data_IF_486297651666
#
_entry.id   IF_486297651666
#
_cell.length_a   1.000
_cell.length_b   1.000
_cell.length_c   1.000
_cell.angle_alpha   90.00
_cell.angle_beta   90.00
_cell.angle_gamma   90.00
#
_symmetry.space_group_name_H-M   'P 1'
#
loop_
_entity.id
_entity.type
_entity.pdbx_description
1 polymer ?
#
# COMPACT_ATOMS: atom_id res chain seq x y z
N UNK A 1 11.64 -33.73 -1.26
CA UNK A 1 10.97 -34.03 -0.32
C UNK A 1 10.04 -34.64 -0.16
N UNK A 2 9.76 -36.12 0.00
CA UNK A 2 8.82 -37.11 -0.46
C UNK A 2 8.85 -37.64 1.46
N UNK A 3 7.79 -36.82 2.10
CA UNK A 3 7.04 -36.99 3.01
C UNK A 3 6.03 -37.90 2.47
N UNK A 4 5.77 -39.08 2.66
CA UNK A 4 4.16 -39.97 2.49
C UNK A 4 3.35 -39.14 3.30
N UNK A 5 2.66 -37.96 2.95
CA UNK A 5 2.01 -37.58 3.65
C UNK A 5 0.38 -38.25 3.28
N UNK A 6 -0.19 -38.68 4.70
CA UNK A 6 -1.59 -39.77 4.50
C UNK A 6 -2.49 -38.72 4.06
N UNK A 7 -3.15 -38.62 2.74
CA UNK A 7 -4.02 -37.88 1.97
C UNK A 7 -5.39 -38.17 2.77
N UNK A 8 -5.61 -39.23 3.25
CA UNK A 8 -6.61 -39.35 4.14
C UNK A 8 -7.20 -38.33 5.36
N UNK A 9 -6.46 -37.95 5.60
CA UNK A 9 -6.98 -36.55 6.66
C UNK A 9 -6.34 -35.43 6.11
N UNK A 10 -7.01 -33.95 6.39
CA UNK A 10 -6.80 -33.19 6.21
C UNK A 10 -5.38 -32.71 6.67
N UNK A 11 -4.37 -31.52 5.73
CA UNK A 11 -3.66 -31.20 6.67
C UNK A 11 -3.43 -30.21 7.01
N UNK A 12 -3.04 -29.24 7.87
CA UNK A 12 -2.72 -28.15 8.74
C UNK A 12 -1.42 -27.89 8.25
N UNK A 13 -0.78 -26.99 7.74
CA UNK A 13 0.42 -26.63 7.42
C UNK A 13 0.75 -25.51 8.17
N UNK A 14 1.55 -24.95 8.82
CA UNK A 14 1.49 -24.03 9.91
C UNK A 14 3.47 -23.14 10.24
N UNK A 15 2.97 -22.15 10.51
CA UNK A 15 4.85 -21.55 10.50
C UNK A 15 4.45 -19.94 10.75
N UNK A 16 5.63 -19.44 10.34
CA UNK A 16 6.15 -18.12 10.30
C UNK A 16 5.22 -16.81 9.19
N UNK A 17 5.21 -15.99 8.83
CA UNK A 17 4.78 -15.13 8.18
C UNK A 17 5.52 -15.26 7.43
N UNK A 18 5.66 -15.54 5.86
CA UNK A 18 6.52 -15.53 4.88
C UNK A 18 7.72 -17.07 4.31
N UNK A 19 7.38 -17.67 5.74
CA UNK A 19 7.98 -19.04 5.33
C UNK A 19 7.61 -19.38 4.24
N UNK A 20 6.88 -19.84 3.47
CA UNK A 20 6.79 -20.64 2.27
C UNK A 20 5.75 -21.73 2.41
N UNK A 21 4.57 -21.34 3.23
CA UNK A 21 3.33 -22.33 3.56
C UNK A 21 2.67 -22.43 2.62
N UNK A 22 2.10 -21.21 2.06
CA UNK A 22 1.14 -20.98 0.29
C UNK A 22 2.24 -21.93 -0.55
N UNK A 23 3.41 -21.77 -0.82
CA UNK A 23 4.37 -22.10 -1.96
C UNK A 23 4.19 -23.77 -1.53
N UNK A 24 4.48 -24.18 0.09
CA UNK A 24 4.52 -25.66 -0.04
C UNK A 24 3.04 -26.41 -0.15
N UNK A 25 2.03 -25.90 0.36
CA UNK A 25 0.63 -26.02 0.06
C UNK A 25 0.36 -26.36 -1.60
N UNK A 26 0.63 -25.25 -2.58
CA UNK A 26 0.75 -25.33 -3.97
C UNK A 26 1.19 -26.52 -4.44
N UNK A 27 2.63 -26.21 -3.96
CA UNK A 27 3.56 -27.70 -4.50
C UNK A 27 3.11 -29.18 -4.29
N UNK A 28 2.24 -29.09 -3.28
CA UNK A 28 1.72 -30.54 -2.59
C UNK A 28 0.51 -30.49 -3.84
N UNK A 29 -0.38 -29.93 -3.98
CA UNK A 29 -1.44 -29.53 -4.94
C UNK A 29 -1.46 -29.55 -6.64
N UNK A 30 0.02 -29.71 -7.05
CA UNK A 30 0.36 -29.30 -8.25
C UNK A 30 0.02 -30.47 -8.93
N UNK A 31 -0.04 -31.90 -9.13
CA UNK A 31 -0.94 -32.73 -9.58
C UNK A 31 -2.70 -32.93 -9.29
N UNK A 32 -2.92 -31.84 -8.95
CA UNK A 32 -4.43 -31.90 -8.58
C UNK A 32 -5.56 -31.07 -8.90
N UNK A 33 -6.56 -30.79 -8.96
CA UNK A 33 -7.41 -29.73 -9.38
C UNK A 33 -7.84 -29.12 -7.86
N UNK A 34 -7.23 -27.98 -8.18
CA UNK A 34 -7.41 -27.07 -7.30
C UNK A 34 -8.18 -25.79 -6.64
N UNK A 35 -9.13 -26.15 -5.48
CA UNK A 35 -10.31 -25.47 -5.51
C UNK A 35 -9.39 -24.24 -4.12
N UNK A 36 -9.07 -22.80 -4.44
CA UNK A 36 -8.40 -22.05 -3.49
C UNK A 36 -9.61 -21.82 -2.64
N UNK A 37 -9.56 -21.31 -1.23
CA UNK A 37 -10.28 -20.34 -0.66
C UNK A 37 -9.15 -19.48 0.57
N UNK A 38 -9.19 -18.24 0.16
CA UNK A 38 -8.60 -17.42 0.61
C UNK A 38 -9.53 -15.86 1.24
N UNK A 39 -8.44 -14.89 1.30
CA UNK A 39 -8.71 -13.78 2.60
C UNK A 39 -9.82 -12.71 1.56
N UNK A 40 -9.33 -13.36 -0.01
CA UNK A 40 -10.16 -12.28 -0.90
C UNK A 40 -12.27 -12.68 -0.86
N UNK A 41 -12.10 -14.11 -0.30
CA UNK A 41 -13.71 -14.69 -0.28
C UNK A 41 -14.41 -14.47 1.04
N UNK A 42 -13.51 -13.53 2.02
CA UNK A 42 -14.63 -13.39 3.42
C UNK A 42 -15.59 -12.63 3.18
N UNK A 43 -16.49 -12.95 3.91
CA UNK A 43 -18.03 -13.10 4.25
C UNK A 43 -18.87 -13.51 2.69
N UNK A 44 -18.42 -13.69 1.50
CA UNK A 44 -18.80 -14.34 0.68
C UNK A 44 -19.40 -15.44 0.92
N UNK A 45 -18.87 -16.26 0.70
CA UNK A 45 -19.13 -17.56 1.62
C UNK A 45 -20.29 -17.36 2.78
N UNK A 46 -21.44 -17.53 2.53
CA UNK A 46 -23.04 -17.41 3.35
C UNK A 46 -23.47 -19.11 3.80
N UNK A 47 -23.15 -20.14 2.67
CA UNK A 47 -24.20 -21.26 3.12
C UNK A 47 -22.85 -22.39 3.30
N UNK A 48 -23.14 -22.90 4.30
CA UNK A 48 -22.66 -24.61 4.56
C UNK A 48 -22.38 -25.71 3.25
N UNK A 49 -23.72 -25.26 2.12
CA UNK A 49 -23.79 -26.03 0.54
C UNK A 49 -22.34 -25.40 -0.44
N UNK A 50 -22.11 -24.35 -0.10
CA UNK A 50 -21.77 -24.12 -0.86
C UNK A 50 -19.64 -24.77 -0.80
N UNK A 51 -19.16 -25.01 0.49
CA UNK A 51 -18.38 -26.28 0.42
C UNK A 51 -18.42 -27.53 0.26
N UNK A 52 -19.72 -28.23 0.04
CA UNK A 52 -20.12 -29.39 0.13
C UNK A 52 -20.49 -29.33 -1.49
N UNK A 53 -20.58 -28.58 -1.95
CA UNK A 53 -20.94 -28.33 -3.56
C UNK A 53 -19.32 -28.54 -4.22
N UNK A 54 -18.58 -27.72 -3.36
CA UNK A 54 -17.03 -28.06 -3.98
C UNK A 54 -16.37 -28.77 -3.84
N UNK A 55 -16.71 -29.60 -3.22
CA UNK A 55 -16.18 -30.89 -2.79
C UNK A 55 -17.05 -32.32 -3.45
N UNK A 56 -18.39 -31.86 -3.75
CA UNK A 56 -19.27 -32.92 -4.12
C UNK A 56 -19.36 -33.14 -5.44
N UNK A 57 -19.18 -31.42 -6.19
CA UNK A 57 -19.83 -31.53 -8.12
C UNK A 57 -18.82 -32.01 -8.46
N UNK A 58 -19.21 -33.35 -9.34
CA UNK A 58 -18.29 -33.36 -10.96
C UNK A 58 -17.68 -31.49 -11.35
N UNK A 59 -17.20 -30.93 -10.79
CA UNK A 59 -16.59 -29.43 -12.14
C UNK A 59 -16.48 -29.86 -13.56
N UNK A 60 -16.55 -29.07 -14.11
CA UNK A 60 -16.69 -29.44 -16.11
C UNK A 60 -14.93 -29.74 -15.39
N UNK A 61 -14.28 -29.03 -15.42
CA UNK A 61 -12.95 -29.51 -15.14
C UNK A 61 -12.30 -30.98 -14.59
N UNK A 62 -12.65 -31.69 -13.86
CA UNK A 62 -12.57 -32.84 -14.38
C UNK A 62 -12.80 -34.15 -15.46
N UNK A 63 -14.40 -33.47 -15.60
CA UNK A 63 -14.29 -33.99 -17.04
C UNK A 63 -13.81 -33.86 -18.67
N UNK A 64 -12.79 -32.96 -18.42
CA UNK A 64 -11.72 -32.88 -18.89
C UNK A 64 -10.32 -32.41 -18.83
N UNK A 65 -10.07 -32.71 -17.43
CA UNK A 65 -8.81 -32.84 -17.01
C UNK A 65 -8.38 -34.60 -17.22
N UNK A 66 -6.34 -34.83 -17.52
CA UNK A 66 -5.91 -35.83 -17.00
C UNK A 66 -5.86 -36.11 -15.72
N UNK A 67 -6.02 -35.20 -14.73
CA UNK A 67 -6.14 -35.35 -13.69
C UNK A 67 -7.01 -35.47 -13.00
N UNK A 68 -7.00 -37.02 -12.03
CA UNK A 68 -8.82 -37.22 -10.96
C UNK A 68 -8.79 -36.72 -9.58
N UNK A 69 -7.34 -36.26 -9.13
CA UNK A 69 -7.23 -36.16 -7.78
C UNK A 69 -8.05 -34.41 -7.55
N UNK A 70 -8.65 -34.28 -6.18
CA UNK A 70 -8.71 -32.79 -6.24
C UNK A 70 -8.08 -32.45 -5.22
N UNK A 71 -7.95 -30.92 -4.92
CA UNK A 71 -7.25 -30.62 -3.63
C UNK A 71 -8.35 -29.20 -3.05
N UNK A 72 -9.03 -28.63 -2.14
CA UNK A 72 -9.50 -27.93 -1.39
C UNK A 72 -8.12 -26.98 -0.65
N UNK A 73 -7.83 -26.29 -0.70
CA UNK A 73 -6.81 -25.36 -0.22
C UNK A 73 -7.52 -24.44 0.63
N UNK A 74 -7.50 -24.29 1.73
CA UNK A 74 -8.30 -22.64 2.94
C UNK A 74 -6.99 -22.12 3.54
N UNK A 75 -6.20 -21.15 2.39
CA UNK A 75 -5.27 -20.28 2.99
C UNK A 75 -5.52 -19.88 3.89
N UNK A 76 -4.23 -19.55 5.01
CA UNK A 76 -4.47 -18.40 6.03
C UNK A 76 -6.07 -18.64 6.95
N UNK A 77 -6.72 -20.01 7.64
CA UNK A 77 -7.52 -20.08 8.33
C UNK A 77 -7.67 -19.23 9.64
N UNK A 78 -6.67 -18.71 10.33
CA UNK A 78 -6.58 -18.11 11.53
C UNK A 78 -7.56 -16.63 10.95
N UNK A 79 -7.49 -15.91 9.47
CA UNK A 79 -7.86 -14.76 9.24
C UNK A 79 -9.18 -15.18 9.17
N UNK A 80 -10.22 -15.75 8.82
CA UNK A 80 -11.05 -16.40 8.96
C UNK A 80 -11.59 -16.41 10.29
N UNK A 81 -10.67 -16.91 11.03
CA UNK A 81 -11.15 -17.12 12.65
C UNK A 81 -11.35 -15.77 13.34
N UNK A 82 -10.89 -14.25 12.80
CA UNK A 82 -10.32 -13.25 13.18
C UNK A 82 -11.92 -12.39 13.03
N UNK A 83 -12.06 -12.43 11.33
CA UNK A 83 -12.81 -11.72 10.26
C UNK A 83 -14.03 -12.33 9.87
N UNK A 84 -14.44 -13.58 10.16
CA UNK A 84 -15.53 -14.39 9.33
C UNK A 84 -15.83 -16.10 10.75
N UNK A 85 -16.26 -15.63 11.64
CA UNK A 85 -16.50 -16.30 12.64
C UNK A 85 -17.78 -17.47 12.26
N UNK A 86 -18.56 -17.00 11.13
CA UNK A 86 -19.35 -18.22 10.62
C UNK A 86 -18.52 -19.19 9.71
N UNK A 87 -17.65 -18.49 8.97
CA UNK A 87 -17.17 -19.47 8.12
C UNK A 87 -16.07 -20.13 8.83
N UNK A 88 -15.34 -19.49 9.44
CA UNK A 88 -14.51 -20.62 10.86
C UNK A 88 -15.43 -21.80 11.20
N UNK A 89 -16.81 -21.92 11.56
CA UNK A 89 -17.03 -22.70 11.97
C UNK A 89 -17.33 -23.60 11.13
N UNK A 90 -18.06 -23.19 10.03
CA UNK A 90 -18.58 -23.76 8.80
C UNK A 90 -17.54 -24.72 8.86
N UNK A 91 -16.41 -24.41 8.39
CA UNK A 91 -14.83 -24.96 8.02
C UNK A 91 -14.74 -26.18 9.38
N UNK A 92 -14.65 -25.67 10.40
CA UNK A 92 -14.71 -26.69 11.70
C UNK A 92 -15.79 -28.06 11.50
N UNK A 93 -16.70 -27.57 11.38
CA UNK A 93 -17.94 -28.61 11.16
C UNK A 93 -17.71 -29.56 10.16
N UNK A 94 -17.07 -28.99 8.91
CA UNK A 94 -16.84 -29.94 7.62
C UNK A 94 -15.72 -30.69 8.04
N UNK A 95 -14.32 -30.26 8.80
CA UNK A 95 -13.44 -31.24 9.21
C UNK A 95 -13.96 -32.42 9.88
N UNK A 96 -14.83 -32.40 11.19
CA UNK A 96 -15.66 -33.03 12.10
C UNK A 96 -16.25 -34.19 11.22
N UNK A 97 -16.92 -33.81 10.12
CA UNK A 97 -17.83 -34.63 9.22
C UNK A 97 -16.98 -35.68 8.68
N UNK A 98 -15.70 -35.46 8.60
CA UNK A 98 -15.08 -36.46 7.42
C UNK A 98 -15.61 -37.50 6.31
N UNK A 99 -16.69 -36.19 5.96
CA UNK A 99 -17.14 -36.79 4.28
C UNK A 99 -16.44 -35.50 3.29
N UNK A 100 -15.25 -35.71 3.22
CA UNK A 100 -14.41 -35.36 1.98
C UNK A 100 -14.41 -35.90 0.36
N UNK A 101 -15.60 -37.17 0.19
CA UNK A 101 -15.51 -37.05 -1.24
C UNK A 101 -14.36 -37.14 -2.19
N UNK A 102 -13.22 -37.92 -1.91
CA UNK A 102 -11.78 -37.89 -2.44
C UNK A 102 -10.71 -36.65 -2.29
N UNK A 103 -11.44 -35.72 -2.25
CA UNK A 103 -10.58 -34.46 -2.13
C UNK A 103 -9.76 -34.47 -0.93
N UNK A 104 -8.64 -34.12 -1.12
CA UNK A 104 -7.72 -33.56 -0.23
C UNK A 104 -7.32 -32.23 0.60
N UNK A 105 -7.91 -32.00 1.92
CA UNK A 105 -7.99 -30.83 2.25
C UNK A 105 -6.21 -30.27 2.92
N UNK A 106 -5.86 -29.33 2.48
CA UNK A 106 -4.74 -28.28 2.54
C UNK A 106 -5.49 -27.14 3.49
N UNK A 107 -4.86 -26.60 4.64
CA UNK A 107 -5.34 -25.97 5.88
C UNK A 107 -3.80 -24.90 6.05
N UNK A 108 -3.84 -24.04 5.82
CA UNK A 108 -2.77 -22.64 6.01
C UNK A 108 -2.63 -21.88 7.45
N UNK A 109 -1.90 -21.67 8.68
CA UNK A 109 -2.31 -21.35 9.41
C UNK A 109 -0.85 -20.55 10.37
N UNK A 110 -0.75 -19.42 10.71
CA UNK A 110 0.11 -18.62 11.60
C UNK A 110 0.41 -19.42 12.86
N UNK A 111 1.64 -19.83 13.06
CA UNK A 111 2.05 -20.39 14.76
C UNK A 111 1.47 -19.24 16.06
N UNK A 112 0.96 -19.05 15.81
CA UNK A 112 0.35 -18.02 16.97
C UNK A 112 -1.13 -18.63 17.22
N UNK A 113 -1.72 -19.39 16.31
CA UNK A 113 -3.00 -19.86 16.06
C UNK A 113 -2.87 -21.19 16.30
N UNK A 114 -1.95 -21.76 16.61
CA UNK A 114 -2.06 -23.06 17.28
C UNK A 114 -2.71 -23.18 18.63
N UNK A 115 -3.06 -22.65 19.58
CA UNK A 115 -2.95 -22.21 21.22
C UNK A 115 -4.85 -21.88 20.81
N UNK A 116 -5.42 -21.88 20.06
CA UNK A 116 -6.61 -21.15 19.93
C UNK A 116 -7.63 -22.51 20.09
N UNK A 117 -8.30 -22.47 20.82
CA UNK A 117 -10.02 -23.18 21.71
C UNK A 117 -10.42 -24.12 20.20
N UNK A 118 -10.95 -23.23 19.74
CA UNK A 118 -11.81 -23.84 18.62
C UNK A 118 -10.70 -25.20 17.59
N UNK A 119 -9.83 -24.24 17.54
CA UNK A 119 -8.66 -25.26 16.46
C UNK A 119 -8.35 -26.58 17.50
N UNK A 120 -7.96 -26.36 18.66
CA UNK A 120 -7.78 -27.81 19.48
C UNK A 120 -8.87 -28.59 19.23
N UNK A 121 -10.03 -28.15 19.23
CA UNK A 121 -11.49 -29.35 19.17
C UNK A 121 -11.56 -29.75 18.10
N UNK A 122 -10.90 -28.84 16.42
CA UNK A 122 -10.24 -30.25 15.57
C UNK A 122 -9.06 -30.77 15.00
N UNK A 123 -8.17 -30.78 16.36
CA UNK A 123 -6.89 -31.36 16.14
C UNK A 123 -6.66 -32.42 16.10
N UNK A 124 -7.75 -33.49 16.68
CA UNK A 124 -7.58 -34.93 16.39
C UNK A 124 -8.19 -35.49 15.18
N UNK A 125 -8.99 -34.60 14.33
CA UNK A 125 -8.81 -34.95 12.95
C UNK A 125 -8.08 -34.15 11.38
N UNK A 126 -6.97 -33.67 12.46
CA UNK A 126 -6.17 -32.61 11.30
C UNK A 126 -4.67 -33.76 11.46
N UNK A 127 -3.64 -33.39 10.13
CA UNK A 127 -2.15 -33.91 10.57
C UNK A 127 -2.02 -32.26 10.31
N UNK A 128 -0.80 -32.45 11.31
CA UNK A 128 0.22 -31.01 11.45
C UNK A 128 1.41 -31.39 10.87
N UNK A 129 1.96 -30.33 9.86
CA UNK A 129 2.88 -29.87 8.94
C UNK A 129 3.76 -28.37 9.97
N UNK A 130 5.07 -28.37 10.65
CA UNK A 130 5.51 -27.78 10.82
C UNK A 130 6.67 -26.63 9.97
N UNK A 131 6.21 -25.53 9.31
CA UNK A 131 7.82 -25.11 8.58
C UNK A 131 8.49 -24.18 9.18
N UNK A 132 9.54 -24.86 9.60
CA UNK A 132 10.91 -23.77 10.42
C UNK A 132 11.82 -24.34 10.26
N UNK A 133 12.35 -23.66 9.33
CA UNK A 133 14.26 -23.66 8.97
C UNK A 133 15.28 -23.26 9.96
N UNK A 134 16.37 -23.78 10.01
CA UNK A 134 17.32 -23.54 10.68
C UNK A 134 18.25 -22.39 10.24
N UNK A 135 19.28 -21.82 10.49
CA UNK A 135 20.02 -20.83 9.49
C UNK A 135 20.70 -20.99 8.62
N UNK A 136 21.31 -22.47 8.69
CA UNK A 136 21.75 -23.00 7.46
C UNK A 136 20.63 -23.29 6.34
N UNK A 137 19.76 -24.06 6.56
CA UNK A 137 18.83 -24.23 5.86
C UNK A 137 18.02 -22.83 5.24
N UNK A 138 17.57 -21.73 5.95
CA UNK A 138 17.22 -20.76 5.54
C UNK A 138 18.03 -19.94 4.39
N UNK A 139 19.20 -20.20 4.80
CA UNK A 139 20.55 -19.10 3.93
C UNK A 139 20.96 -19.55 2.90
N UNK A 140 20.53 -21.25 2.63
CA UNK A 140 20.96 -21.98 1.61
C UNK A 140 19.32 -21.93 0.48
N UNK A 141 18.42 -21.73 1.04
CA UNK A 141 17.66 -21.30 0.06
C UNK A 141 17.90 -19.99 -0.85
N UNK A 142 18.11 -18.78 0.30
CA UNK A 142 18.34 -17.35 -0.05
C UNK A 142 19.34 -17.45 -1.22
N UNK A 143 20.52 -18.05 -1.08
CA UNK A 143 21.23 -18.19 -2.29
C UNK A 143 20.69 -18.41 -3.17
N UNK A 144 19.42 -19.55 -2.96
CA UNK A 144 19.09 -20.01 -4.58
C UNK A 144 18.14 -19.06 -4.72
N UNK A 145 17.33 -18.70 -4.17
CA UNK A 145 16.24 -17.42 -4.79
C UNK A 145 17.33 -16.63 -5.35
N UNK A 146 18.14 -16.10 -4.47
CA UNK A 146 19.11 -15.10 -5.26
C UNK A 146 19.84 -15.37 -6.83
N UNK A 147 19.95 -16.55 -6.94
CA UNK A 147 21.04 -17.27 -8.44
C UNK A 147 19.70 -17.48 -9.18
N UNK A 148 18.62 -18.04 -8.90
CA UNK A 148 17.33 -18.03 -9.98
C UNK A 148 16.89 -16.68 -10.17
N UNK A 149 16.97 -15.62 -9.47
CA UNK A 149 16.03 -14.07 -9.72
C UNK A 149 17.24 -13.14 -10.16
N UNK A 150 18.86 -14.18 -10.50
CA UNK A 150 19.69 -13.31 -11.06
C UNK A 150 19.92 -11.97 -10.46
N UNK A 151 19.84 -11.39 -9.07
CA UNK A 151 20.22 -10.05 -8.03
C UNK A 151 21.36 -10.29 -8.06
N UNK A 152 22.06 -8.79 -8.64
CA UNK A 152 23.17 -8.35 -9.05
C UNK A 152 23.95 -7.82 -7.12
N UNK A 153 24.63 -8.09 -6.71
CA UNK A 153 25.13 -8.23 -4.70
C UNK A 153 26.60 -8.75 -4.82
N UNK A 154 27.36 -8.09 -4.06
CA UNK A 154 28.68 -8.92 -3.37
C UNK A 154 28.03 -9.52 -2.46
N UNK A 155 28.47 -10.66 -1.99
CA UNK A 155 28.26 -11.39 -0.84
C UNK A 155 28.00 -11.13 0.30
N UNK A 156 29.14 -10.61 0.96
CA UNK A 156 28.73 -9.40 1.92
C UNK A 156 27.05 -8.32 2.00
N UNK A 157 27.10 -7.75 0.87
CA UNK A 157 25.87 -7.46 0.78
C UNK A 157 24.44 -8.66 0.43
N UNK A 158 24.57 -9.36 0.06
CA UNK A 158 23.85 -10.49 0.19
C UNK A 158 23.72 -11.17 1.69
N UNK A 159 24.59 -11.31 3.03
CA UNK A 159 24.84 -12.09 3.40
C UNK A 159 24.06 -10.73 4.63
N UNK A 160 24.11 -9.45 4.80
CA UNK A 160 23.51 -8.53 4.92
C UNK A 160 22.00 -8.85 5.46
N UNK A 161 21.13 -8.94 3.90
CA UNK A 161 20.07 -8.68 3.07
C UNK A 161 18.97 -9.92 3.64
N UNK A 162 19.92 -11.30 4.01
CA UNK A 162 19.87 -12.72 5.00
C UNK A 162 19.48 -12.47 5.59
N UNK A 163 20.34 -11.99 6.56
CA UNK A 163 20.32 -11.73 7.92
C UNK A 163 18.77 -10.47 8.49
N UNK A 164 18.79 -9.69 7.72
CA UNK A 164 17.58 -8.64 7.96
C UNK A 164 16.18 -9.31 7.38
N UNK A 165 15.94 -10.06 6.39
CA UNK A 165 14.80 -10.94 5.99
C UNK A 165 14.06 -11.02 7.18
N UNK A 166 14.90 -11.86 8.62
CA UNK A 166 14.54 -12.66 9.91
C UNK A 166 13.72 -14.02 9.59
N UNK A 167 14.16 -14.28 8.71
CA UNK A 167 13.34 -16.01 8.20
C UNK A 167 12.16 -15.79 7.34
N UNK A 168 11.81 -14.26 6.73
CA UNK A 168 10.85 -14.02 5.93
C UNK A 168 11.45 -14.31 4.03
N UNK A 169 10.70 -14.95 3.46
CA UNK A 169 11.11 -14.95 2.21
C UNK A 169 10.75 -13.88 1.19
N UNK A 170 9.43 -13.47 1.85
CA UNK A 170 8.92 -12.16 0.80
C UNK A 170 9.30 -11.16 1.45
N UNK A 171 9.88 -10.80 2.75
CA UNK A 171 10.75 -9.73 2.56
C UNK A 171 12.19 -9.59 2.17
N UNK A 172 12.55 -10.92 1.89
CA UNK A 172 14.23 -11.07 1.30
C UNK A 172 14.07 -10.64 -0.28
N UNK A 173 12.79 -11.17 -0.82
CA UNK A 173 12.70 -10.82 -2.18
C UNK A 173 12.71 -9.36 -2.38
N UNK A 174 11.36 -8.87 -0.99
CA UNK A 174 11.58 -7.05 -1.23
C UNK A 174 12.86 -6.43 -0.92
N UNK A 175 13.97 -6.80 -0.27
CA UNK A 175 15.03 -6.03 -0.12
C UNK A 175 15.69 -6.32 -1.35
N UNK A 176 15.78 -7.42 -1.89
CA UNK A 176 16.48 -7.77 -2.80
C UNK A 176 15.96 -7.27 -4.33
N UNK A 177 14.62 -6.72 -4.58
CA UNK A 177 14.26 -6.18 -5.29
C UNK A 177 14.36 -4.86 -5.43
N UNK A 178 14.46 -4.15 -4.42
CA UNK A 178 14.51 -2.28 -4.27
C UNK A 178 15.27 -1.93 -4.92
N UNK A 179 16.79 -2.97 -4.94
CA UNK A 179 17.88 -2.24 -5.91
C UNK A 179 17.84 -2.66 -7.35
N UNK A 180 17.21 -3.24 -7.78
CA UNK A 180 16.97 -3.53 -9.16
C UNK A 180 15.29 -2.09 -9.46
N UNK A 181 14.30 -2.03 -9.15
CA UNK A 181 13.46 -0.78 -9.10
C UNK A 181 13.88 0.45 -9.14
N UNK A 182 15.05 0.26 -8.19
CA UNK A 182 15.32 1.81 -8.26
C UNK A 182 16.73 2.00 -9.66
N UNK A 183 16.73 1.33 -9.97
CA UNK A 183 17.15 1.73 -11.76
C UNK A 183 16.09 1.80 -12.58
N UNK A 184 15.20 1.35 -12.66
CA UNK A 184 13.28 1.38 -13.48
C UNK A 184 12.47 2.47 -13.07
N UNK A 185 12.62 3.10 -11.67
CA UNK A 185 11.60 4.03 -11.32
C UNK A 185 12.09 5.13 -11.55
N UNK A 186 11.49 5.89 -12.87
CA UNK A 186 11.84 6.95 -13.07
C UNK A 186 11.44 8.57 -12.12
N UNK A 187 10.87 7.75 -11.29
CA UNK A 187 10.50 8.59 -10.11
C UNK A 187 11.33 9.42 -9.07
N UNK A 188 11.89 10.60 -9.11
CA UNK A 188 12.98 11.15 -8.37
C UNK A 188 12.62 10.86 -6.93
N UNK A 189 13.82 10.37 -5.80
CA UNK A 189 13.71 10.16 -4.56
C UNK A 189 13.48 11.28 -3.96
N UNK A 190 11.97 11.58 -2.88
CA UNK A 190 11.35 12.68 -2.11
C UNK A 190 12.16 13.03 -1.75
N UNK A 191 13.16 13.11 -1.14
CA UNK A 191 14.51 13.88 -0.78
C UNK A 191 15.17 14.71 -1.74
N UNK A 192 15.54 13.86 -2.98
CA UNK A 192 15.78 14.85 -4.20
C UNK A 192 15.09 16.31 -4.23
N UNK A 193 13.79 15.64 -4.93
CA UNK A 193 12.63 16.76 -5.11
C UNK A 193 12.65 17.70 -3.74
N UNK A 194 12.55 17.44 -2.76
CA UNK A 194 12.88 18.21 -1.58
C UNK A 194 13.46 19.09 -1.31
N UNK A 195 14.70 18.75 -1.18
CA UNK A 195 16.01 19.34 -2.17
C UNK A 195 16.38 20.09 -2.51
N UNK A 196 15.92 19.91 -4.25
CA UNK A 196 15.81 20.43 -5.33
C UNK A 196 14.83 21.99 -5.45
N UNK A 197 13.42 21.70 -4.86
CA UNK A 197 12.45 22.71 -4.38
C UNK A 197 13.02 23.73 -3.12
N UNK A 198 13.63 23.55 -2.85
CA UNK A 198 14.48 24.45 -1.83
C UNK A 198 15.75 25.27 -2.13
N UNK A 199 16.25 24.45 -3.44
CA UNK A 199 17.47 25.54 -3.99
C UNK A 199 17.06 25.82 -5.70
N UNK A 200 16.35 25.45 -5.92
CA UNK A 200 15.63 26.22 -6.94
C UNK A 200 14.61 26.96 -6.89
N UNK A 201 14.13 28.22 -8.11
CA UNK A 201 12.86 28.47 -8.47
C UNK A 201 12.42 28.00 -9.29
N UNK A 202 11.70 27.30 -9.18
CA UNK A 202 10.31 26.85 -10.49
C UNK A 202 8.92 27.65 -10.60
N UNK A 203 8.86 27.72 -12.22
CA UNK A 203 7.30 28.21 -12.47
C UNK A 203 6.19 27.55 -11.41
N UNK A 204 5.05 28.01 -11.62
CA UNK A 204 3.72 27.60 -11.23
C UNK A 204 3.90 26.30 -11.89
N UNK A 205 3.36 26.45 -12.98
CA UNK A 205 3.40 24.87 -13.75
C UNK A 205 3.92 24.02 -13.59
N UNK A 206 5.36 24.42 -13.22
CA UNK A 206 6.16 23.31 -12.67
C UNK A 206 6.19 22.59 -11.80
N UNK A 207 6.13 23.61 -10.63
CA UNK A 207 5.72 23.22 -8.92
C UNK A 207 4.27 21.95 -9.43
N UNK A 208 3.25 22.39 -10.33
CA UNK A 208 2.46 21.37 -10.11
C UNK A 208 2.27 20.26 -10.56
N UNK A 209 4.01 20.13 -11.53
CA UNK A 209 3.95 18.57 -12.11
C UNK A 209 5.21 18.15 -11.16
N UNK A 210 6.06 18.61 -10.84
CA UNK A 210 6.89 17.98 -9.85
C UNK A 210 6.68 17.67 -8.39
N UNK A 211 5.44 18.33 -7.91
CA UNK A 211 4.68 17.81 -6.70
C UNK A 211 3.36 16.86 -6.59
N UNK A 212 2.82 16.19 -8.15
CA UNK A 212 2.10 15.54 -8.25
C UNK A 212 2.26 14.52 -7.42
N UNK A 213 1.25 13.70 -6.45
CA UNK A 213 1.10 13.06 -5.42
C UNK A 213 1.64 12.79 -4.12
N UNK A 214 3.02 13.83 -3.93
CA UNK A 214 3.39 13.90 -2.87
C UNK A 214 3.50 15.19 -1.99
N UNK A 215 2.79 16.06 -2.65
CA UNK A 215 1.92 17.37 -2.25
C UNK A 215 1.86 17.77 -0.75
N UNK A 216 1.51 16.63 -0.01
CA UNK A 216 1.50 17.07 1.78
C UNK A 216 2.37 16.63 2.05
N UNK A 217 3.63 15.87 1.68
CA UNK A 217 4.67 14.96 2.40
C UNK A 217 5.88 16.14 2.04
N UNK A 218 5.63 16.39 0.98
CA UNK A 218 6.44 17.56 0.42
C UNK A 218 6.12 19.13 0.83
N UNK A 219 4.94 19.30 0.94
CA UNK A 219 5.19 20.61 1.96
C UNK A 219 5.38 20.58 3.41
N UNK A 220 5.31 19.74 4.45
CA UNK A 220 5.65 19.55 5.39
C UNK A 220 7.07 19.33 5.58
N UNK A 221 8.21 18.43 4.62
CA UNK A 221 9.36 18.61 4.62
C UNK A 221 9.77 19.49 4.18
N UNK A 222 9.25 21.08 3.35
CA UNK A 222 9.71 22.36 3.71
C UNK A 222 8.83 23.29 4.28
N UNK A 223 8.08 22.79 5.37
CA UNK A 223 7.66 23.42 6.60
C UNK A 223 8.97 23.16 7.96
N UNK A 224 9.39 21.95 7.64
CA UNK A 224 10.11 21.43 8.89
C UNK A 224 11.43 21.91 8.80
N UNK A 225 12.01 22.14 7.28
CA UNK A 225 13.28 22.65 6.62
C UNK A 225 13.45 24.30 6.91
N UNK A 226 11.63 25.59 7.14
CA UNK A 226 11.43 26.54 6.70
C UNK A 226 12.45 27.28 7.79
N UNK A 227 13.10 27.18 9.20
CA UNK A 227 14.27 27.55 10.11
C UNK A 227 14.99 27.89 9.39
N UNK A 228 15.71 26.56 9.02
CA UNK A 228 16.89 26.47 8.19
C UNK A 228 17.30 27.38 7.30
N UNK A 229 16.23 27.36 6.65
CA UNK A 229 15.91 28.18 5.02
C UNK A 229 15.52 29.39 5.08
N UNK A 230 15.10 29.84 5.76
CA UNK A 230 14.48 31.20 6.05
C UNK A 230 15.23 32.21 6.95
N UNK A 231 16.33 31.88 7.69
CA UNK A 231 17.07 32.68 8.81
C UNK A 231 16.67 34.10 8.65
N UNK A 232 16.31 34.18 10.15
CA UNK A 232 16.42 35.48 10.83
C UNK A 232 15.63 36.87 10.14
N UNK A 233 14.93 36.32 8.85
CA UNK A 233 14.00 37.70 8.33
C UNK A 233 12.68 37.06 9.01
N UNK A 234 11.90 37.89 10.09
CA UNK A 234 10.94 37.38 10.58
C UNK A 234 9.72 37.72 9.90
N UNK A 235 9.99 38.73 9.19
CA UNK A 235 8.65 39.34 8.06
C UNK A 235 8.67 38.39 7.06
N UNK A 236 9.72 37.45 6.53
CA UNK A 236 9.59 36.90 5.36
C UNK A 236 8.88 35.05 6.07
N UNK A 237 9.48 35.11 6.90
CA UNK A 237 8.77 33.71 8.15
C UNK A 237 7.47 33.76 8.59
N UNK A 238 7.17 34.80 9.18
CA UNK A 238 5.70 34.90 8.98
C UNK A 238 4.61 34.87 8.32
N UNK A 239 5.05 35.87 7.25
CA UNK A 239 3.95 35.19 6.25
C UNK A 239 4.17 33.81 5.05
N UNK A 240 4.92 33.46 5.35
CA UNK A 240 5.40 32.12 4.92
C UNK A 240 4.44 31.01 5.80
N UNK A 241 4.66 31.04 6.83
CA UNK A 241 4.22 30.21 7.80
C UNK A 241 2.05 30.74 8.27
N UNK A 242 1.81 32.18 7.80
CA UNK A 242 0.77 32.09 7.66
C UNK A 242 -0.25 31.55 6.72
N UNK A 243 1.00 31.27 5.28
CA UNK A 243 0.82 30.82 4.32
C UNK A 243 -0.37 29.32 4.45
N UNK A 244 0.61 28.60 5.53
CA UNK A 244 0.35 26.92 5.76
C UNK A 244 -0.67 26.95 6.35
N UNK A 245 -0.98 27.98 7.36
CA UNK A 245 -2.18 27.93 8.46
C UNK A 245 -3.07 28.12 7.53
N UNK A 246 -3.25 29.57 6.65
CA UNK A 246 -4.50 29.69 5.80
C UNK A 246 -4.41 28.55 4.56
N UNK A 247 -3.38 27.49 4.64
CA UNK A 247 -3.83 26.25 3.42
C UNK A 247 -4.25 25.16 4.73
N UNK A 248 -4.34 25.00 5.86
CA UNK A 248 -4.24 23.75 6.73
C UNK A 248 -5.95 24.40 7.00
N UNK A 249 -6.11 25.66 7.49
CA UNK A 249 -7.51 25.79 7.82
C UNK A 249 -8.63 25.49 6.44
N UNK A 250 -8.03 26.09 5.29
CA UNK A 250 -8.87 25.34 4.16
C UNK A 250 -8.99 24.12 3.68
N UNK A 251 -7.79 23.17 3.85
CA UNK A 251 -7.82 22.17 4.25
C UNK A 251 -8.81 21.28 5.04
N UNK A 252 -8.89 21.82 6.20
CA UNK A 252 -9.86 21.14 6.84
C UNK A 252 -11.02 21.44 6.85
N UNK A 253 -11.55 22.58 6.42
CA UNK A 253 -12.91 22.89 6.03
C UNK A 253 -13.44 22.61 4.16
N UNK A 254 -12.32 21.74 4.10
CA UNK A 254 -12.30 20.66 2.37
C UNK A 254 -13.05 19.43 2.87
N UNK A 255 -12.29 18.69 3.64
CA UNK A 255 -12.17 17.48 4.49
C UNK A 255 -13.11 17.39 5.27
N UNK A 256 -13.84 18.33 5.79
CA UNK A 256 -15.60 18.56 6.23
C UNK A 256 -16.47 18.60 5.35
N UNK A 257 -16.24 18.74 4.30
CA UNK A 257 -17.25 19.28 2.92
C UNK A 257 -17.24 18.93 1.89
N UNK A 258 -16.27 17.65 1.77
CA UNK A 258 -16.01 16.47 1.12
C UNK A 258 -15.41 16.58 -0.42
N UNK A 259 -14.79 17.48 -0.63
CA UNK A 259 -13.96 18.27 -1.73
C UNK A 259 -12.81 18.02 -2.16
N UNK A 260 -12.77 16.93 -2.84
CA UNK A 260 -11.17 15.90 -2.96
C UNK A 260 -10.77 16.86 -3.70
N UNK A 261 -11.26 17.67 -4.88
CA UNK A 261 -10.09 18.15 -5.92
C UNK A 261 -9.23 19.23 -5.60
N UNK A 262 -10.19 20.09 -4.27
CA UNK A 262 -9.21 21.48 -3.58
C UNK A 262 -8.05 21.43 -2.96
N UNK A 263 -7.63 19.89 -2.27
CA UNK A 263 -6.80 19.48 -1.19
C UNK A 263 -5.05 19.87 -1.93
N UNK A 264 -5.18 18.98 -3.15
CA UNK A 264 -3.87 18.74 -4.03
C UNK A 264 -3.08 20.35 -4.15
N UNK A 265 -4.25 21.25 -4.17
CA UNK A 265 -3.51 22.07 -5.12
C UNK A 265 -3.41 23.55 -3.60
N UNK A 266 -3.88 23.55 -2.80
CA UNK A 266 -3.69 23.71 -1.71
C UNK A 266 -2.25 23.87 -0.49
N UNK A 267 -1.57 22.60 -0.38
CA UNK A 267 -0.75 21.93 -0.69
C UNK A 267 0.73 22.71 -1.49
N UNK A 268 0.25 23.19 -2.52
CA UNK A 268 1.20 23.00 -3.59
C UNK A 268 1.39 24.66 -3.67
N UNK A 269 0.25 25.56 -3.28
CA UNK A 269 0.54 26.72 -3.23
C UNK A 269 1.13 27.31 -1.44
N UNK A 270 1.27 26.38 -1.18
CA UNK A 270 2.10 26.35 0.20
C UNK A 270 3.74 26.18 -0.08
N UNK A 271 3.34 25.34 -1.24
CA UNK A 271 5.42 25.32 -1.10
C UNK A 271 5.68 25.85 -2.32
N UNK A 272 4.59 26.75 -3.85
CA UNK A 272 5.33 27.40 -3.90
C UNK A 272 5.57 29.18 -3.36
N UNK A 273 4.66 29.06 -2.09
CA UNK A 273 4.72 30.13 -1.62
C UNK A 273 6.08 30.08 -1.19
N UNK A 274 7.08 28.84 -0.68
CA UNK A 274 7.96 28.83 0.11
C UNK A 274 8.79 29.07 -0.97
N UNK A 275 8.98 27.83 -2.08
CA UNK A 275 9.79 28.15 -3.00
C UNK A 275 9.54 29.11 -4.14
N UNK A 276 8.51 30.65 -4.00
CA UNK A 276 8.96 31.54 -4.50
C UNK A 276 9.84 32.82 -3.57
N UNK A 277 10.49 32.63 -1.94
CA UNK A 277 10.98 32.92 -1.13
C UNK A 277 12.70 32.79 -0.88
N UNK A 278 12.29 31.15 -0.93
CA UNK A 278 13.78 30.74 -0.81
C UNK A 278 14.28 30.52 -2.10
N UNK A 279 15.56 30.74 -1.77
CA UNK A 279 16.75 30.24 -2.90
C UNK A 279 18.30 30.12 -2.18
N UNK A 280 18.33 28.84 -1.38
CA UNK A 280 19.55 28.85 -0.59
C UNK A 280 19.77 27.21 -0.60
N UNK A 281 20.92 27.28 -1.00
CA UNK A 281 22.03 25.96 -0.75
C UNK A 281 22.18 25.32 0.61
N UNK A 282 21.31 23.97 0.78
CA UNK A 282 21.13 23.02 2.00
C UNK A 282 21.81 21.67 1.82
N UNK A 283 22.25 22.01 3.13
CA UNK A 283 23.38 20.42 3.05
C UNK A 283 22.60 19.33 3.91
N UNK A 284 22.16 19.86 4.97
CA UNK A 284 21.16 18.74 5.61
C UNK A 284 19.77 18.85 5.85
N UNK A 285 19.03 18.56 5.11
CA UNK A 285 17.31 18.54 5.18
C UNK A 285 17.26 17.49 6.49
N UNK A 286 16.23 18.11 7.02
CA UNK A 286 15.19 16.73 8.11
C UNK A 286 14.10 16.36 7.36
N UNK A 287 13.66 15.44 7.09
CA UNK A 287 12.87 14.49 6.38
C UNK A 287 11.97 13.76 7.33
N UNK A 288 10.58 13.96 7.03
CA UNK A 288 9.31 13.38 7.59
C UNK A 288 9.29 12.59 6.77
N UNK A 289 9.91 11.05 7.11
CA UNK A 289 9.07 9.68 6.53
C UNK A 289 7.86 9.15 6.67
N UNK A 290 7.42 9.79 7.81
CA UNK A 290 5.66 9.24 8.80
C UNK A 290 4.93 10.27 8.41
N UNK A 291 4.35 10.17 7.00
CA UNK A 291 3.41 10.53 6.98
C UNK A 291 2.86 10.54 5.23
N UNK A 292 2.58 9.40 4.38
CA UNK A 292 1.91 8.36 2.99
C UNK A 292 2.21 7.42 2.95
N UNK A 293 0.16 7.15 3.22
CA UNK A 293 -0.33 6.00 2.73
C UNK A 293 -1.79 6.30 2.96
N UNK A 294 -2.66 7.11 3.31
CA UNK A 294 -4.00 7.41 3.39
C UNK A 294 -4.36 8.43 3.33
N UNK A 295 -4.36 9.59 2.36
CA UNK A 295 -5.67 10.12 1.61
C UNK A 295 -5.69 10.44 0.35
N UNK A 296 -6.65 9.01 0.27
CA UNK A 296 -7.17 9.66 -1.14
C UNK A 296 -6.60 10.20 -2.84
N UNK A 297 -6.58 9.80 -3.67
CA UNK A 297 -7.30 9.99 -5.28
C UNK A 297 -6.69 8.98 -6.16
N UNK A 298 -7.52 8.06 -6.38
CA UNK A 298 -7.46 7.36 -7.93
C UNK A 298 -8.77 8.03 -8.91
N UNK A 299 -8.83 9.15 -9.56
CA UNK A 299 -9.31 9.76 -10.47
C UNK A 299 -8.56 10.38 -11.40
N UNK A 300 -7.93 10.15 -12.81
CA UNK A 300 -7.40 11.20 -13.62
C UNK A 300 -8.77 11.98 -14.36
N UNK A 301 -8.81 13.67 -14.20
CA UNK A 301 -9.34 14.31 -14.87
C UNK A 301 -8.74 15.22 -14.93
N UNK A 302 -8.39 16.08 -16.19
CA UNK A 302 -8.29 17.12 -16.53
C UNK A 302 -9.14 17.57 -16.55
N UNK A 303 -8.72 19.12 -15.27
CA UNK A 303 -9.23 20.34 -15.34
C UNK A 303 -8.16 21.96 -15.14
N UNK A 304 -8.79 22.21 -16.98
CA UNK A 304 -8.74 23.23 -17.15
C UNK A 304 -9.39 24.27 -16.84
N UNK A 305 -8.64 25.72 -16.54
CA UNK A 305 -9.08 26.51 -16.43
C UNK A 305 -9.97 27.56 -15.10
N UNK A 306 -11.07 26.54 -14.34
CA UNK A 306 -11.37 27.38 -13.39
C UNK A 306 -10.94 27.32 -12.09
N UNK A 307 -9.62 26.83 -12.21
CA UNK A 307 -8.44 27.10 -10.94
C UNK A 307 -7.75 28.14 -10.74
N UNK A 308 -6.80 28.68 -12.19
CA UNK A 308 -5.98 29.62 -12.31
C UNK A 308 -6.89 30.94 -11.85
N UNK A 309 -8.17 30.90 -12.57
CA UNK A 309 -8.85 32.08 -12.41
C UNK A 309 -9.17 32.42 -10.86
N UNK A 310 -9.64 31.63 -10.11
CA UNK A 310 -9.59 31.67 -8.42
C UNK A 310 -8.21 31.73 -7.57
N UNK A 311 -7.23 31.37 -8.29
CA UNK A 311 -5.68 32.27 -7.91
C UNK A 311 -5.58 33.44 -8.07
N UNK A 312 -5.64 33.51 -9.41
CA UNK A 312 -5.66 35.13 -10.07
C UNK A 312 -6.87 36.26 -9.14
N UNK A 313 -7.97 35.98 -9.00
CA UNK A 313 -8.84 36.50 -7.60
C UNK A 313 -8.18 36.65 -6.45
N UNK A 314 -7.65 35.97 -5.63
CA UNK A 314 -6.85 36.00 -4.45
C UNK A 314 -5.75 37.30 -4.71
N UNK A 315 -5.08 36.93 -5.66
CA UNK A 315 -4.07 37.68 -6.16
C UNK A 315 -4.12 39.80 -6.10
N UNK A 316 -5.28 39.60 -7.12
CA UNK A 316 -6.08 40.49 -7.10
C UNK A 316 -6.36 41.88 -6.12
N UNK A 317 -7.19 40.51 -4.76
CA UNK A 317 -7.99 40.83 -3.82
C UNK A 317 -7.12 41.07 -2.89
N UNK A 318 -6.18 40.79 -2.38
CA UNK A 318 -5.10 40.78 -1.07
C UNK A 318 -3.81 41.28 -1.37
N UNK A 319 -3.52 41.27 -2.45
CA UNK A 319 -2.33 41.91 -3.47
C UNK A 319 -1.94 43.06 -4.15
N UNK A 320 -3.12 43.31 -4.60
CA UNK A 320 -3.44 44.64 -5.39
C UNK A 320 -3.24 44.26 -6.57
N UNK A 321 -2.36 43.10 -7.41
CA UNK A 321 -1.57 43.04 -8.53
C UNK A 321 -2.51 43.45 -10.00
N UNK A 322 -1.72 44.36 -10.41
CA UNK A 322 -2.67 45.21 -11.57
C UNK A 322 -2.51 44.22 -12.55
N UNK A 323 -1.41 43.17 -13.22
CA UNK A 323 -1.25 42.23 -14.32
C UNK A 323 -2.42 41.42 -14.24
N UNK A 324 -2.87 40.78 -13.23
CA UNK A 324 -3.53 39.59 -12.60
C UNK A 324 -5.16 40.15 -12.75
N UNK A 325 -5.40 41.68 -13.06
CA UNK A 325 -6.60 42.69 -13.16
C UNK A 325 -6.91 42.50 -14.21
N UNK A 326 -5.89 42.28 -15.58
CA UNK A 326 -6.57 42.55 -16.41
C UNK A 326 -6.90 41.12 -17.36
N UNK A 327 -6.65 40.29 -16.55
CA UNK A 327 -6.58 39.26 -17.30
C UNK A 327 -8.62 38.28 -16.68
N UNK A 328 -8.57 39.05 -15.50
CA UNK A 328 -9.68 38.78 -14.85
C UNK A 328 -11.39 39.81 -16.15
N UNK A 329 -10.74 40.72 -16.25
CA UNK A 329 -11.82 41.33 -16.69
C UNK A 329 -12.06 41.12 -17.99
N UNK A 330 -12.58 39.86 -18.59
CA UNK A 330 -12.47 39.54 -19.48
C UNK A 330 -13.92 38.86 -19.76
N UNK A 331 -14.07 38.14 -18.65
CA UNK A 331 -15.83 36.97 -18.42
C UNK A 331 -16.19 37.55 -17.27
N UNK A 332 -17.12 39.11 -16.66
CA UNK A 332 -17.73 39.09 -15.70
C UNK A 332 -18.82 38.00 -15.22
N UNK A 333 -19.26 37.35 -15.64
CA UNK A 333 -20.54 36.21 -14.60
C UNK A 333 -19.79 35.12 -14.26
N UNK A 334 -18.56 34.63 -14.82
CA UNK A 334 -18.40 33.79 -14.23
C UNK A 334 -17.77 34.25 -12.59
N UNK A 335 -16.63 35.56 -12.91
CA UNK A 335 -16.06 36.43 -11.57
C UNK A 335 -17.06 36.66 -10.65
N UNK A 336 -18.38 36.97 -10.91
CA UNK A 336 -19.74 37.06 -9.66
C UNK A 336 -20.11 35.95 -8.87
N UNK A 337 -19.93 35.13 -9.87
CA UNK A 337 -20.36 33.73 -9.14
C UNK A 337 -19.09 33.23 -8.11
N UNK A 338 -17.69 33.61 -8.62
CA UNK A 338 -16.70 33.74 -7.79
C UNK A 338 -16.07 34.04 -6.41
N UNK A 339 -16.71 35.52 -6.74
CA UNK A 339 -16.76 36.69 -6.09
C UNK A 339 -18.45 36.30 -4.34
N UNK A 340 -19.24 35.43 -5.02
CA UNK A 340 -19.82 34.97 -4.04
C UNK A 340 -19.24 33.77 -3.51
N UNK A 341 -18.67 32.81 -3.64
CA UNK A 341 -18.10 32.17 -3.47
C UNK A 341 -16.94 32.16 -2.11
N UNK A 342 -16.20 33.26 -2.94
CA UNK A 342 -14.72 33.89 -2.54
C UNK A 342 -15.43 34.36 -1.40
N UNK A 343 -16.81 35.36 -0.99
CA UNK A 343 -17.22 36.29 0.12
C UNK A 343 -17.85 34.79 1.47
N UNK A 344 -17.73 34.01 1.17
CA UNK A 344 -18.21 32.76 1.96
C UNK A 344 -17.01 32.24 2.71
N UNK A 345 -15.55 32.48 2.28
CA UNK A 345 -14.75 31.56 2.66
C UNK A 345 -13.71 32.99 3.12
N UNK A 346 -13.90 34.46 2.99
CA UNK A 346 -13.08 35.29 3.51
C UNK A 346 -14.24 36.17 3.96
#
# INVERSE_FOLDING_TARGET
>A
MNTLLNKSNPLLIHGKSGSGKSCLSMNLSDNMVVTKIDSSMLKTIKSKGYLIDIVKKRNVTLMFSEKKERCLLIDDIHVFQKYDRSFFKMITDFIKEKKYYQTYVILTCNNSFLKNKELMKIKKYLTYHEIKYTYSQYYKICLKIAKDNKYKYTLDDLDKKIYFSGYNFNTFKSICEEDLNNSKDNYDPIEIITKSLIENKYEIKELFRICEGDEILLAYNMLENLEKSVKVDIKKYHKIYRSFIDSDIIEYNIVKNDKELSIKYMSILSIANINYRINMKCNNLIMNRYISKCMVLTNIKSIHDLEFIIYLFDKVKKYNDEKSKIYLSKDKKTIEKIDKIYKLFY
#
